data_IF_192511059734
#
_entry.id   IF_192511059734
#
_cell.length_a   1.000
_cell.length_b   1.000
_cell.length_c   1.000
_cell.angle_alpha   90.00
_cell.angle_beta   90.00
_cell.angle_gamma   90.00
#
_symmetry.space_group_name_H-M   'P 1'
#
loop_
_entity.id
_entity.type
_entity.pdbx_description
1 polymer ?
#
# COMPACT_ATOMS: atom_id res chain seq x y z
N UNK A 1 -18.32 -32.52 -16.11
CA UNK A 1 -18.93 -33.94 -15.81
C UNK A 1 -20.22 -33.36 -16.93
N UNK A 2 -21.00 -32.67 -16.42
CA UNK A 2 -22.91 -32.04 -17.00
C UNK A 2 -22.55 -31.95 -18.04
N UNK A 3 -21.61 -31.42 -18.84
CA UNK A 3 -21.22 -31.22 -20.25
C UNK A 3 -21.38 -32.23 -20.80
N UNK A 4 -20.77 -33.51 -20.65
CA UNK A 4 -20.17 -34.45 -21.25
C UNK A 4 -21.62 -35.61 -21.39
N UNK A 5 -22.30 -35.70 -19.77
CA UNK A 5 -23.91 -36.82 -19.51
C UNK A 5 -25.06 -35.66 -20.36
N UNK A 6 -24.49 -34.51 -20.77
CA UNK A 6 -25.75 -33.67 -21.97
C UNK A 6 -25.36 -34.33 -23.01
N UNK A 7 -24.26 -34.12 -23.64
CA UNK A 7 -23.89 -34.95 -24.92
C UNK A 7 -24.02 -36.30 -25.31
N UNK A 8 -23.48 -37.10 -24.14
CA UNK A 8 -24.01 -38.76 -24.43
C UNK A 8 -25.53 -38.74 -24.29
N UNK A 9 -26.21 -37.97 -23.34
CA UNK A 9 -27.51 -38.13 -23.29
C UNK A 9 -28.66 -37.77 -25.03
N UNK A 10 -28.09 -37.07 -25.75
CA UNK A 10 -28.45 -36.83 -26.80
C UNK A 10 -27.89 -37.20 -27.78
N UNK A 11 -26.23 -37.87 -28.19
CA UNK A 11 -26.11 -38.81 -28.64
C UNK A 11 -26.57 -40.07 -28.43
N UNK A 12 -27.31 -40.87 -27.80
CA UNK A 12 -28.08 -41.90 -27.70
C UNK A 12 -29.74 -41.05 -27.83
N UNK A 13 -29.92 -40.49 -28.56
CA UNK A 13 -31.16 -40.15 -28.97
C UNK A 13 -32.44 -39.45 -28.04
N UNK A 14 -31.66 -39.44 -26.67
CA UNK A 14 -32.66 -37.75 -25.74
C UNK A 14 -33.42 -36.99 -25.87
N UNK A 15 -34.53 -36.95 -25.25
CA UNK A 15 -35.36 -36.05 -25.54
C UNK A 15 -35.11 -34.86 -25.14
N UNK A 16 -35.16 -33.44 -25.01
CA UNK A 16 -35.00 -32.32 -25.00
C UNK A 16 -35.09 -31.71 -23.67
N UNK A 17 -34.04 -31.96 -22.93
CA UNK A 17 -34.06 -31.85 -21.51
C UNK A 17 -34.13 -29.88 -21.07
N UNK A 18 -35.23 -29.63 -20.28
CA UNK A 18 -35.43 -28.21 -19.60
C UNK A 18 -34.37 -27.67 -19.24
N UNK A 19 -34.35 -26.37 -19.76
CA UNK A 19 -33.03 -25.40 -19.69
C UNK A 19 -32.56 -24.86 -17.72
N UNK A 20 -34.00 -23.99 -17.13
CA UNK A 20 -33.42 -24.48 -15.78
C UNK A 20 -33.11 -24.53 -15.05
N UNK A 21 -33.21 -26.06 -15.06
CA UNK A 21 -32.82 -27.14 -13.63
C UNK A 21 -31.09 -26.76 -14.23
N UNK A 22 -30.75 -26.87 -15.09
CA UNK A 22 -29.06 -27.04 -15.99
C UNK A 22 -28.81 -25.69 -15.95
N UNK A 23 -29.14 -24.46 -15.86
CA UNK A 23 -28.93 -23.27 -15.43
C UNK A 23 -28.87 -22.97 -14.45
N UNK A 24 -29.54 -23.47 -13.02
CA UNK A 24 -29.64 -23.24 -12.09
C UNK A 24 -27.91 -24.27 -11.42
N UNK A 25 -27.66 -25.75 -11.93
CA UNK A 25 -26.61 -26.46 -11.69
C UNK A 25 -25.34 -25.26 -12.17
N UNK A 26 -25.46 -24.61 -13.56
CA UNK A 26 -24.02 -24.07 -14.04
C UNK A 26 -24.21 -23.00 -13.24
N UNK A 27 -25.08 -22.07 -12.91
CA UNK A 27 -24.76 -21.16 -11.67
C UNK A 27 -23.60 -21.80 -10.19
N UNK A 28 -24.38 -22.94 -10.13
CA UNK A 28 -23.91 -23.77 -8.78
C UNK A 28 -22.71 -23.77 -9.12
N UNK A 29 -22.39 -24.58 -9.88
CA UNK A 29 -20.90 -24.68 -10.25
C UNK A 29 -19.61 -23.61 -10.54
N UNK A 30 -20.06 -22.62 -11.09
CA UNK A 30 -19.72 -21.49 -11.38
C UNK A 30 -19.41 -20.63 -9.99
N UNK A 31 -19.93 -20.80 -9.02
CA UNK A 31 -19.86 -20.25 -7.65
C UNK A 31 -18.96 -20.57 -6.79
N UNK A 32 -19.06 -22.65 -6.66
CA UNK A 32 -18.37 -23.27 -6.24
C UNK A 32 -16.80 -23.34 -6.71
N UNK A 33 -16.75 -22.98 -8.14
CA UNK A 33 -15.76 -22.83 -8.78
C UNK A 33 -14.47 -21.33 -8.01
N UNK A 34 -15.38 -20.26 -7.89
CA UNK A 34 -15.31 -19.35 -8.04
C UNK A 34 -14.41 -19.59 -6.02
N UNK A 35 -15.49 -19.56 -5.17
CA UNK A 35 -14.99 -20.36 -3.57
C UNK A 35 -13.74 -20.70 -3.96
N UNK A 36 -13.81 -21.99 -4.65
CA UNK A 36 -12.28 -23.10 -4.31
C UNK A 36 -11.25 -21.93 -5.04
N UNK A 37 -11.60 -21.62 -6.15
CA UNK A 37 -10.38 -20.74 -6.36
C UNK A 37 -9.65 -19.26 -5.17
N UNK A 38 -10.94 -18.91 -4.93
CA UNK A 38 -10.52 -18.00 -3.94
C UNK A 38 -9.82 -18.95 -2.83
N UNK A 39 -9.69 -19.89 -2.08
CA UNK A 39 -9.92 -20.42 -1.50
C UNK A 39 -8.29 -20.86 -1.15
N UNK A 40 -8.13 -21.52 -2.34
CA UNK A 40 -6.35 -21.76 -3.18
C UNK A 40 -5.47 -20.39 -2.89
N UNK A 41 -6.35 -18.68 -3.71
CA UNK A 41 -5.24 -18.18 -3.54
C UNK A 41 -4.91 -17.50 -2.26
N UNK A 42 -6.02 -17.53 -1.00
CA UNK A 42 -5.98 -17.36 0.12
C UNK A 42 -4.92 -18.25 0.91
N UNK A 43 -4.81 -19.80 0.65
CA UNK A 43 -4.02 -20.37 0.73
C UNK A 43 -2.54 -20.17 0.95
N UNK A 44 -2.25 -19.92 -0.82
CA UNK A 44 -0.78 -19.45 -0.86
C UNK A 44 -0.94 -17.99 -0.73
N UNK A 45 -1.30 -17.27 -0.54
CA UNK A 45 -1.01 -16.18 -0.02
C UNK A 45 -0.31 -16.41 1.29
N UNK A 46 -1.43 -17.17 2.26
CA UNK A 46 -0.80 -17.13 3.88
C UNK A 46 0.46 -17.71 4.19
N UNK A 47 0.56 -18.60 3.06
CA UNK A 47 2.03 -19.45 3.58
C UNK A 47 3.29 -18.62 2.59
N UNK A 48 2.98 -17.60 1.67
CA UNK A 48 4.02 -16.71 0.91
C UNK A 48 4.03 -15.83 2.44
N UNK A 49 3.56 -15.36 2.96
CA UNK A 49 3.65 -14.17 4.27
C UNK A 49 3.98 -15.32 5.68
N UNK A 50 3.90 -16.21 5.70
CA UNK A 50 4.84 -16.89 6.63
C UNK A 50 6.03 -17.13 6.27
N UNK A 51 6.26 -17.45 5.35
CA UNK A 51 7.77 -17.48 4.58
C UNK A 51 8.22 -16.53 4.84
N UNK A 52 7.88 -15.20 4.49
CA UNK A 52 8.59 -14.03 4.41
C UNK A 52 8.94 -13.18 5.56
N UNK A 53 7.90 -14.15 6.59
CA UNK A 53 7.90 -13.39 8.09
C UNK A 53 9.59 -13.72 8.97
N UNK A 54 10.12 -15.02 8.40
CA UNK A 54 11.29 -15.38 8.94
C UNK A 54 12.46 -15.09 8.03
N UNK A 55 12.32 -14.34 7.00
CA UNK A 55 13.37 -13.70 6.37
C UNK A 55 12.97 -11.47 6.56
N UNK A 56 12.71 -11.31 7.31
CA UNK A 56 12.42 -10.40 8.16
C UNK A 56 13.70 -9.52 7.41
N UNK A 57 14.31 -8.54 7.06
CA UNK A 57 15.45 -7.41 7.07
C UNK A 57 16.18 -8.08 6.13
N UNK A 58 15.87 -9.05 5.45
CA UNK A 58 16.86 -9.55 4.17
C UNK A 58 16.28 -8.41 2.93
N UNK A 59 17.26 -8.11 1.80
CA UNK A 59 17.46 -8.15 0.68
C UNK A 59 16.95 -8.77 -0.22
N UNK A 60 15.86 -8.36 -1.14
CA UNK A 60 15.33 -8.97 -2.53
C UNK A 60 15.52 -7.96 -4.00
N UNK A 61 15.17 -8.90 -4.81
CA UNK A 61 15.31 -8.45 -6.24
C UNK A 61 13.93 -8.18 -6.75
N UNK A 62 13.17 -7.10 -6.92
CA UNK A 62 11.51 -7.49 -7.11
C UNK A 62 11.73 -6.46 -8.11
N UNK A 63 10.29 -6.73 -9.01
CA UNK A 63 9.52 -6.04 -10.21
C UNK A 63 8.48 -5.55 -9.95
N UNK A 64 8.03 -4.14 -10.70
CA UNK A 64 6.67 -3.53 -9.88
C UNK A 64 5.81 -3.86 -10.46
N UNK A 65 5.12 -4.81 -10.09
CA UNK A 65 3.52 -5.85 -10.28
C UNK A 65 2.20 -4.96 -10.54
N UNK A 66 2.37 -4.17 -9.93
CA UNK A 66 1.25 -2.85 -9.60
C UNK A 66 1.73 -1.25 -9.27
N UNK A 67 0.26 -0.59 -9.49
CA UNK A 67 0.74 0.88 -8.70
C UNK A 67 -0.62 1.20 -8.63
N UNK A 68 -0.67 1.94 -7.05
CA UNK A 68 -1.37 2.78 -6.37
C UNK A 68 -1.23 4.24 -5.88
N UNK A 69 -2.46 4.20 -5.79
CA UNK A 69 -2.18 5.86 -4.95
C UNK A 69 -1.45 5.96 -3.70
N UNK A 70 -1.49 4.90 -2.85
CA UNK A 70 -0.96 4.33 -1.63
C UNK A 70 0.52 3.61 -1.49
N UNK A 71 0.90 2.95 -2.57
CA UNK A 71 2.18 2.55 -2.65
C UNK A 71 1.94 2.04 -4.16
N UNK A 72 3.41 1.16 -4.57
CA UNK A 72 3.29 0.41 -5.35
C UNK A 72 3.60 -0.88 -4.92
N UNK A 73 3.08 -2.07 -5.65
CA UNK A 73 3.08 -3.37 -5.44
C UNK A 73 4.38 -4.34 -6.08
N UNK A 74 5.21 -4.62 -5.44
CA UNK A 74 6.53 -5.82 -5.81
C UNK A 74 6.37 -6.88 -6.43
N UNK A 75 6.87 -8.00 -6.99
CA UNK A 75 6.46 -9.03 -6.81
C UNK A 75 8.32 -9.60 -6.67
N UNK A 76 8.93 -10.28 -5.81
CA UNK A 76 10.03 -10.96 -5.44
C UNK A 76 10.18 -11.85 -6.80
N UNK A 77 11.57 -11.75 -7.58
CA UNK A 77 11.49 -12.49 -8.72
C UNK A 77 12.16 -13.66 -8.26
N UNK A 78 12.53 -13.98 -7.32
CA UNK A 78 12.74 -15.81 -6.74
C UNK A 78 11.79 -16.26 -6.16
N UNK A 79 10.75 -16.02 -5.54
CA UNK A 79 9.78 -16.51 -5.02
C UNK A 79 8.14 -16.12 -4.76
N UNK A 80 8.29 -15.51 -6.04
CA UNK A 80 6.68 -14.96 -6.63
C UNK A 80 6.10 -14.22 -5.33
N UNK A 81 6.57 -13.47 -3.88
CA UNK A 81 6.06 -13.60 -3.71
C UNK A 81 5.57 -11.36 -3.77
N UNK A 82 4.47 -11.15 -3.53
CA UNK A 82 3.75 -10.27 -3.84
C UNK A 82 3.69 -9.35 -1.87
N UNK A 83 4.13 -7.79 -2.26
CA UNK A 83 4.36 -7.42 -1.06
C UNK A 83 4.24 -5.43 -1.62
N UNK A 84 3.82 -4.94 -0.48
CA UNK A 84 3.80 -3.18 -1.39
C UNK A 84 4.74 -2.59 -0.48
N UNK A 85 5.05 -1.40 -1.52
CA UNK A 85 6.01 -0.43 -1.05
C UNK A 85 5.53 0.79 -0.55
N UNK A 86 5.30 1.68 0.41
CA UNK A 86 4.10 2.63 0.52
C UNK A 86 5.08 4.02 0.17
N UNK A 87 4.21 4.91 -0.68
CA UNK A 87 4.81 6.34 -1.62
C UNK A 87 5.76 7.15 -0.15
N UNK A 88 4.89 7.62 0.83
CA UNK A 88 5.51 7.93 1.84
C UNK A 88 6.47 7.42 2.63
N UNK A 89 7.08 6.10 2.40
CA UNK A 89 8.28 5.66 2.75
C UNK A 89 9.48 5.43 1.41
N UNK A 90 9.06 6.30 0.29
CA UNK A 90 10.03 6.00 -0.76
C UNK A 90 10.83 7.26 -0.08
N UNK A 91 12.32 6.95 0.15
CA UNK A 91 13.00 8.25 0.46
C UNK A 91 13.58 9.09 -0.74
N UNK A 92 13.23 10.76 -0.50
CA UNK A 92 14.53 11.78 -1.10
C UNK A 92 12.91 12.38 -2.27
N UNK A 93 12.04 11.73 -2.15
CA UNK A 93 10.95 12.85 -2.42
C UNK A 93 9.27 12.69 -2.25
N UNK A 94 8.81 13.23 -2.95
CA UNK A 94 7.41 13.05 -2.39
C UNK A 94 6.62 12.47 -3.68
N UNK A 95 6.49 11.19 -3.78
CA UNK A 95 5.65 10.53 -5.23
C UNK A 95 4.42 10.73 -5.26
N UNK A 96 3.70 10.65 -6.23
CA UNK A 96 2.37 10.92 -7.09
C UNK A 96 2.10 10.32 -8.10
N UNK A 97 1.21 9.30 -8.00
CA UNK A 97 0.83 8.66 -8.84
C UNK A 97 0.09 9.60 -9.91
N UNK A 98 0.57 9.29 -11.39
CA UNK A 98 0.20 9.69 -12.40
C UNK A 98 -0.69 8.72 -13.15
N UNK A 99 -2.40 8.88 -13.10
CA UNK A 99 -3.50 8.61 -13.43
C UNK A 99 -3.36 7.80 -15.54
N UNK A 100 -2.86 9.17 -15.70
CA UNK A 100 -2.95 9.15 -17.06
C UNK A 100 -1.94 7.89 -17.98
N UNK A 101 -0.67 7.87 -17.70
CA UNK A 101 0.04 7.75 -17.70
C UNK A 101 0.31 6.24 -16.74
N UNK A 102 0.09 5.51 -16.05
CA UNK A 102 0.02 4.71 -14.89
C UNK A 102 1.63 4.58 -14.94
N UNK A 103 1.91 5.41 -13.83
CA UNK A 103 3.34 5.70 -13.51
C UNK A 103 3.33 6.79 -11.79
N UNK A 104 4.42 6.75 -11.01
CA UNK A 104 4.58 7.24 -10.43
C UNK A 104 5.57 7.88 -10.60
N UNK A 105 5.45 9.20 -9.95
CA UNK A 105 6.67 10.61 -10.43
C UNK A 105 6.87 10.73 -9.10
N UNK A 106 8.11 11.50 -8.87
CA UNK A 106 8.46 12.07 -7.90
C UNK A 106 8.59 13.77 -8.10
N UNK A 107 8.04 14.37 -7.42
CA UNK A 107 7.36 16.18 -7.36
C UNK A 107 9.28 16.47 -7.74
N UNK A 108 10.06 16.50 -6.89
CA UNK A 108 11.54 17.27 -7.31
C UNK A 108 12.10 16.65 -7.65
N UNK A 109 12.64 15.27 -7.71
CA UNK A 109 13.34 14.36 -8.59
C UNK A 109 13.09 14.53 -10.31
N UNK A 110 12.08 14.27 -10.07
CA UNK A 110 11.27 14.19 -11.46
C UNK A 110 11.60 12.53 -11.77
N UNK A 111 11.79 11.41 -10.76
CA UNK A 111 12.21 10.24 -10.98
C UNK A 111 10.98 9.71 -11.28
N UNK A 112 10.65 8.66 -12.06
CA UNK A 112 9.61 7.85 -12.74
C UNK A 112 9.74 6.47 -12.10
N UNK A 113 8.29 5.88 -11.54
CA UNK A 113 8.53 4.68 -11.61
C UNK A 113 7.52 3.75 -12.08
N UNK A 114 7.95 2.82 -12.95
CA UNK A 114 6.87 2.51 -13.58
C UNK A 114 6.82 0.64 -13.96
N UNK A 115 5.48 0.20 -14.18
CA UNK A 115 5.28 -1.21 -14.43
C UNK A 115 6.52 -2.04 -14.77
N UNK A 116 6.79 -2.95 -14.24
CA UNK A 116 7.65 -3.87 -15.01
C UNK A 116 9.09 -2.91 -14.38
N UNK A 117 9.71 -2.34 -13.84
CA UNK A 117 11.18 -1.84 -13.48
C UNK A 117 11.39 -2.98 -12.29
N UNK A 118 12.06 -2.56 -12.32
CA UNK A 118 13.69 -3.89 -11.49
C UNK A 118 13.67 -3.08 -10.29
N UNK A 119 13.66 -3.26 -9.15
CA UNK A 119 14.73 -2.50 -7.75
C UNK A 119 14.96 -3.41 -6.90
N UNK A 120 15.86 -3.05 -5.98
CA UNK A 120 16.24 -4.04 -4.84
C UNK A 120 15.20 -2.91 -3.62
N UNK A 121 14.60 -4.42 -2.95
CA UNK A 121 13.56 -4.01 -1.77
C UNK A 121 14.01 -5.05 -0.18
N UNK A 122 13.92 -4.46 0.80
CA UNK A 122 13.81 -4.83 1.92
C UNK A 122 12.71 -5.54 2.84
N UNK A 123 12.49 -6.71 3.47
CA UNK A 123 11.56 -7.07 4.41
C UNK A 123 10.91 -6.20 4.67
N UNK A 124 10.15 -5.36 5.40
CA UNK A 124 10.30 -4.33 6.29
C UNK A 124 9.09 -5.26 7.50
N UNK A 125 7.92 -6.08 7.27
CA UNK A 125 7.24 -6.39 7.90
C UNK A 125 6.08 -7.48 7.33
N UNK A 126 5.57 -8.69 8.00
CA UNK A 126 5.13 -9.76 7.60
C UNK A 126 3.40 -9.83 8.19
N UNK A 127 2.63 -9.58 7.85
CA UNK A 127 1.31 -9.76 9.43
C UNK A 127 0.78 -10.51 8.44
N UNK A 128 0.80 -11.91 9.15
CA UNK A 128 -0.14 -13.30 9.18
C UNK A 128 -1.52 -13.19 9.28
N UNK A 129 -1.89 -12.20 9.68
CA UNK A 129 -3.47 -12.00 10.32
C UNK A 129 -4.33 -11.13 9.12
N UNK A 130 -3.17 -9.93 8.54
CA UNK A 130 -4.01 -9.21 7.45
C UNK A 130 -3.71 -9.77 5.87
N UNK A 131 -2.66 -10.75 6.17
CA UNK A 131 -1.81 -11.55 5.08
C UNK A 131 -1.44 -10.27 3.93
N UNK A 132 -0.30 -9.48 4.47
CA UNK A 132 0.27 -8.37 4.03
C UNK A 132 1.58 -8.36 3.88
N UNK A 133 2.33 -8.31 3.39
CA UNK A 133 3.64 -8.20 3.22
C UNK A 133 3.93 -6.75 3.21
N UNK A 134 4.88 -6.15 4.09
CA UNK A 134 5.58 -4.32 3.65
C UNK A 134 6.82 -4.38 3.28
N UNK A 135 6.94 -3.80 2.37
CA UNK A 135 8.80 -3.86 1.66
C UNK A 135 8.73 -2.79 1.60
N UNK A 136 10.76 -2.07 2.18
CA UNK A 136 11.02 -0.81 2.26
C UNK A 136 12.00 -0.89 0.94
N UNK A 137 12.11 -0.10 0.17
CA UNK A 137 12.77 0.29 -1.52
C UNK A 137 14.41 0.45 -0.49
N UNK A 138 15.24 0.40 -1.23
CA UNK A 138 17.04 0.10 -0.69
C UNK A 138 17.06 1.25 -1.60
N UNK A 139 17.36 2.29 -0.65
CA UNK A 139 17.96 3.36 -1.56
C UNK A 139 19.64 3.21 -1.75
N UNK A 140 20.09 2.94 -2.68
CA UNK A 140 21.43 2.58 -3.60
C UNK A 140 21.48 4.52 -3.90
N UNK A 141 21.23 5.97 -3.24
CA UNK A 141 22.05 6.79 -3.35
C UNK A 141 23.25 6.84 -2.58
N UNK A 142 24.39 8.01 -2.97
CA UNK A 142 25.16 8.07 -2.31
C UNK A 142 25.04 8.58 -1.19
N UNK A 143 26.01 7.96 0.23
CA UNK A 143 25.21 8.34 1.66
C UNK A 143 25.91 9.99 1.58
N UNK A 144 26.05 10.98 0.66
CA UNK A 144 26.60 12.01 0.65
C UNK A 144 25.05 13.00 0.41
N UNK A 145 24.65 12.51 -0.43
CA UNK A 145 22.93 12.74 -0.58
C UNK A 145 22.69 12.46 0.29
N UNK A 146 22.16 11.07 1.09
CA UNK A 146 21.77 10.80 2.55
C UNK A 146 21.84 11.97 3.08
N UNK A 147 22.53 12.27 4.00
CA UNK A 147 22.95 12.72 4.42
C UNK A 147 22.21 14.19 4.42
N UNK A 148 22.78 15.10 3.57
CA UNK A 148 21.86 16.04 3.22
C UNK A 148 20.35 16.52 3.20
N UNK A 149 19.87 15.79 2.86
CA UNK A 149 18.73 15.40 3.04
C UNK A 149 17.88 15.34 4.11
N UNK A 150 18.54 14.37 4.89
CA UNK A 150 18.48 14.24 6.48
C UNK A 150 18.63 15.73 7.04
N UNK A 151 19.54 16.03 6.70
CA UNK A 151 19.80 17.80 7.10
C UNK A 151 18.54 18.79 6.90
N UNK A 152 18.45 18.74 5.95
CA UNK A 152 17.15 19.35 5.32
C UNK A 152 15.81 18.99 5.61
N UNK A 153 15.77 18.07 6.27
CA UNK A 153 14.55 17.22 7.01
C UNK A 153 14.23 18.32 8.43
N UNK A 154 15.27 18.07 9.02
CA UNK A 154 16.19 18.06 10.16
C UNK A 154 16.05 19.86 10.62
N UNK A 155 16.14 20.47 9.47
CA UNK A 155 16.07 21.74 9.28
C UNK A 155 15.04 23.02 9.08
N UNK A 156 13.63 21.81 8.48
CA UNK A 156 12.15 21.74 8.06
C UNK A 156 11.90 22.03 9.39
N UNK A 157 12.10 20.72 9.74
CA UNK A 157 11.19 20.29 11.45
C UNK A 157 11.22 21.49 12.62
N UNK A 158 12.22 21.76 12.39
CA UNK A 158 12.79 22.73 13.79
C UNK A 158 12.01 23.72 13.55
N UNK A 159 11.34 24.63 12.56
CA UNK A 159 10.62 25.55 12.49
C UNK A 159 9.27 25.71 13.31
N UNK A 160 8.63 24.73 13.13
CA UNK A 160 7.24 24.18 13.91
C UNK A 160 7.03 24.52 15.27
N UNK A 161 8.10 24.79 16.16
CA UNK A 161 7.76 24.72 17.50
C UNK A 161 8.08 26.16 18.27
N UNK A 162 8.10 26.94 17.56
CA UNK A 162 8.37 28.44 18.35
C UNK A 162 7.56 29.15 18.10
N UNK A 163 5.88 29.17 18.07
CA UNK A 163 5.11 29.88 18.88
C UNK A 163 4.18 29.40 19.96
N UNK A 164 4.49 30.11 21.28
CA UNK A 164 3.47 29.82 22.16
C UNK A 164 4.15 30.43 23.28
N UNK A 165 4.62 31.61 23.41
CA UNK A 165 5.50 32.32 23.93
C UNK A 165 3.50 33.07 24.41
N UNK A 166 3.33 33.19 25.89
CA UNK A 166 2.09 33.95 26.30
C UNK A 166 3.27 34.59 26.70
N UNK A 167 3.07 36.04 26.71
CA UNK A 167 3.61 36.93 27.04
C UNK A 167 2.18 37.51 29.01
N UNK A 168 3.11 37.47 29.99
CA UNK A 168 2.50 37.67 30.91
C UNK A 168 2.43 39.35 31.04
N UNK A 169 1.28 39.98 30.74
CA UNK A 169 0.84 41.44 31.11
C UNK A 169 1.15 41.46 32.65
N UNK A 170 2.07 42.47 32.53
CA UNK A 170 1.96 42.71 34.25
C UNK A 170 0.82 43.97 34.99
N UNK A 171 0.21 43.14 35.53
CA UNK A 171 -1.17 44.05 36.18
C UNK A 171 -0.43 45.50 36.59
N UNK A 172 -1.45 46.28 36.27
CA UNK A 172 -1.54 48.28 36.65
C UNK A 172 -2.53 47.69 37.84
N UNK A 173 -1.65 48.61 39.01
CA UNK A 173 -1.91 48.80 40.52
C UNK A 173 -3.45 49.86 39.39
N UNK A 174 -4.23 50.04 40.79
CA UNK A 174 -5.02 50.78 40.65
C UNK A 174 -4.79 52.23 41.89
N UNK A 175 -4.51 53.48 41.18
CA UNK A 175 -4.50 54.66 41.81
C UNK A 175 -5.62 55.00 42.36
N UNK A 176 -5.51 55.63 43.65
CA UNK A 176 -6.43 55.67 44.98
C UNK A 176 -7.06 57.02 44.28
N UNK A 177 -8.05 57.06 44.61
CA UNK A 177 -9.22 58.31 44.66
C UNK A 177 -8.60 59.59 45.69
N UNK A 178 -9.01 60.64 44.78
CA UNK A 178 -9.20 61.65 45.78
C UNK A 178 -10.59 62.66 45.50
N UNK A 179 -11.21 62.67 46.37
CA UNK A 179 -12.10 63.64 46.39
C UNK A 179 -11.86 65.16 46.39
N UNK A 180 -13.08 65.92 45.91
CA UNK A 180 -12.66 67.17 45.60
C UNK A 180 -14.39 67.50 45.77
N UNK A 181 -14.51 67.80 47.00
CA UNK A 181 -16.44 69.04 47.06
C UNK A 181 -15.79 70.15 46.58
N UNK A 182 -16.83 70.25 46.01
CA UNK A 182 -17.30 72.12 45.92
C UNK A 182 -18.45 72.21 44.59
N UNK A 183 -19.41 72.76 44.65
CA UNK A 183 -20.46 73.33 44.73
C UNK A 183 -21.68 73.30 44.07
#
# INVERSE_FOLDING_TARGET
>A
MMAHRLLEHYLEGGKNVEVEPIEDDCKHSSEREKIAANAERASIKYKQVEFMSNVIGETFKGVVSGLTEWGMFVEIEENKCEGMVRLSEIPGDFYELDKDNYRIVGQRTKRIIQFGDEMQIIVKAANLLDRTIDFELVDNRPDSVKRREQEERESRGGRGSRSGGRSSRPEREPRGGKSNRRR
#
